data_IF_954107480567
#
_entry.id   IF_954107480567
#
_cell.length_a   1.000
_cell.length_b   1.000
_cell.length_c   1.000
_cell.angle_alpha   90.00
_cell.angle_beta   90.00
_cell.angle_gamma   90.00
#
_symmetry.space_group_name_H-M   'P 1'
#
loop_
_entity.id
_entity.type
_entity.pdbx_description
1 polymer ?
#
# COMPACT_ATOMS: atom_id res chain seq x y z
N UNK A 1 10.64 -6.24 -49.72
CA UNK A 1 10.51 -7.64 -49.13
C UNK A 1 10.82 -7.41 -47.83
N UNK A 2 9.66 -8.32 -47.12
CA UNK A 2 10.38 -8.83 -45.37
C UNK A 2 11.47 -9.60 -45.23
N UNK A 3 12.36 -9.37 -44.26
CA UNK A 3 13.60 -10.23 -44.26
C UNK A 3 13.79 -11.06 -42.78
N UNK A 4 12.83 -10.08 -41.96
CA UNK A 4 12.71 -10.72 -40.52
C UNK A 4 11.60 -9.99 -39.87
N UNK A 5 11.04 -10.94 -38.62
CA UNK A 5 10.51 -10.40 -38.01
C UNK A 5 11.13 -11.60 -36.45
N UNK A 6 10.62 -9.58 -35.35
CA UNK A 6 11.05 -10.26 -34.31
C UNK A 6 10.39 -9.66 -33.50
N UNK A 7 10.04 -10.24 -32.14
CA UNK A 7 9.43 -9.92 -31.04
C UNK A 7 10.59 -9.42 -29.49
N UNK A 8 10.68 -8.69 -29.08
CA UNK A 8 11.16 -8.49 -27.85
C UNK A 8 9.91 -8.29 -26.80
N UNK A 9 10.42 -9.04 -25.47
CA UNK A 9 9.24 -8.64 -24.34
C UNK A 9 10.52 -8.05 -23.56
N UNK A 10 9.99 -6.49 -23.12
CA UNK A 10 11.09 -5.63 -22.64
C UNK A 10 10.12 -5.33 -21.12
N UNK A 11 11.00 -5.62 -19.74
CA UNK A 11 10.57 -5.03 -18.85
C UNK A 11 12.18 -4.09 -18.14
N UNK A 12 11.22 -3.11 -17.60
CA UNK A 12 12.11 -1.92 -16.78
C UNK A 12 11.61 -1.25 -15.65
N UNK A 13 12.48 -1.34 -14.75
CA UNK A 13 12.44 -0.76 -13.13
C UNK A 13 13.12 0.88 -13.89
N UNK A 14 12.43 2.42 -13.99
CA UNK A 14 13.42 3.00 -13.59
C UNK A 14 12.31 3.96 -11.97
N UNK A 15 14.07 4.11 -11.67
CA UNK A 15 13.90 5.17 -10.03
C UNK A 15 14.69 6.47 -10.33
N UNK A 16 13.89 7.15 -9.30
CA UNK A 16 14.89 8.95 -9.24
C UNK A 16 14.76 9.15 -7.94
N UNK A 17 15.61 9.99 -7.32
CA UNK A 17 15.78 10.67 -6.49
C UNK A 17 16.15 12.11 -6.87
N UNK A 18 15.56 13.18 -6.08
CA UNK A 18 16.11 14.24 -6.64
C UNK A 18 17.80 14.79 -5.98
N UNK A 19 18.26 14.16 -5.25
CA UNK A 19 19.52 14.01 -4.81
C UNK A 19 20.38 13.15 -5.79
N UNK A 20 20.04 12.21 -6.08
CA UNK A 20 21.40 10.79 -6.97
C UNK A 20 20.54 10.94 -7.97
N UNK A 21 19.54 11.58 -8.78
CA UNK A 21 19.43 11.34 -10.24
C UNK A 21 18.57 10.29 -10.44
N UNK A 22 18.94 9.74 -11.65
CA UNK A 22 17.96 8.48 -11.79
C UNK A 22 18.48 7.27 -12.80
N UNK A 23 17.77 5.88 -12.10
CA UNK A 23 18.22 4.61 -12.47
C UNK A 23 17.53 4.06 -13.16
N UNK A 24 17.79 3.40 -14.70
CA UNK A 24 16.76 2.49 -15.04
C UNK A 24 17.63 0.66 -15.28
N UNK A 25 16.45 0.02 -14.75
CA UNK A 25 16.99 -1.12 -14.25
C UNK A 25 16.88 -2.35 -15.13
N UNK A 26 17.15 -2.81 -16.01
CA UNK A 26 16.30 -3.71 -16.94
C UNK A 26 15.98 -5.08 -16.06
N UNK A 27 14.34 -5.42 -15.83
CA UNK A 27 13.95 -6.53 -15.16
C UNK A 27 13.26 -7.87 -16.25
N UNK A 28 13.29 -7.51 -17.12
CA UNK A 28 12.92 -8.47 -18.58
C UNK A 28 13.55 -8.11 -20.13
N UNK A 29 14.20 -9.02 -20.48
CA UNK A 29 15.52 -8.90 -21.83
C UNK A 29 14.95 -10.46 -22.59
N UNK A 30 13.64 -10.60 -23.29
CA UNK A 30 13.08 -11.93 -24.13
C UNK A 30 13.03 -11.38 -25.82
N UNK A 31 13.72 -12.57 -26.35
CA UNK A 31 14.12 -11.96 -27.70
C UNK A 31 13.59 -13.26 -28.26
N UNK A 32 12.90 -13.22 -29.50
CA UNK A 32 12.40 -14.05 -30.17
C UNK A 32 12.09 -13.85 -31.73
N UNK A 33 13.31 -14.84 -32.48
CA UNK A 33 12.51 -14.61 -34.43
C UNK A 33 11.51 -15.34 -34.65
N UNK A 34 10.47 -14.78 -34.70
CA UNK A 34 9.26 -15.29 -35.60
C UNK A 34 9.57 -15.91 -36.88
N UNK A 35 10.42 -15.23 -38.13
CA UNK A 35 10.26 -15.71 -39.18
C UNK A 35 11.50 -14.95 -39.51
N UNK A 36 12.89 -15.42 -40.11
CA UNK A 36 13.79 -14.91 -40.90
C UNK A 36 14.28 -15.40 -42.52
N UNK A 37 14.11 -14.90 -43.10
CA UNK A 37 14.30 -15.22 -44.78
C UNK A 37 15.12 -16.56 -44.88
N UNK A 38 16.48 -16.17 -43.61
CA UNK A 38 17.60 -17.31 -43.73
C UNK A 38 16.96 -18.66 -43.70
N UNK A 39 16.46 -18.64 -42.89
CA UNK A 39 15.78 -20.50 -42.25
C UNK A 39 14.71 -20.91 -43.25
N UNK A 40 14.42 -19.81 -43.92
CA UNK A 40 13.45 -20.11 -45.15
C UNK A 40 14.03 -21.26 -46.05
N UNK A 41 14.80 -22.63 -46.22
CA UNK A 41 15.03 -23.43 -47.04
C UNK A 41 14.95 -23.28 -48.21
N UNK A 42 15.71 -23.49 -49.36
CA UNK A 42 15.87 -23.01 -50.56
C UNK A 42 14.64 -23.71 -51.72
N UNK A 43 13.94 -24.96 -51.19
CA UNK A 43 12.62 -24.78 -52.00
C UNK A 43 11.97 -24.28 -51.90
N UNK A 44 11.71 -22.83 -52.97
CA UNK A 44 10.56 -21.70 -53.07
C UNK A 44 10.47 -20.54 -52.11
N UNK A 45 11.27 -19.84 -51.95
CA UNK A 45 11.30 -18.47 -51.18
C UNK A 45 9.77 -18.13 -50.41
N UNK A 46 9.68 -18.57 -49.39
CA UNK A 46 8.48 -18.31 -48.89
C UNK A 46 8.16 -16.07 -48.84
N UNK A 47 7.40 -15.89 -48.90
CA UNK A 47 7.45 -14.75 -48.67
C UNK A 47 6.88 -14.93 -47.04
N UNK A 48 7.21 -13.76 -45.92
CA UNK A 48 6.54 -13.84 -44.81
C UNK A 48 5.60 -14.19 -44.72
N UNK A 49 4.53 -14.85 -44.01
CA UNK A 49 3.37 -14.88 -43.79
C UNK A 49 2.61 -13.91 -43.03
N UNK A 50 1.07 -13.65 -43.67
CA UNK A 50 0.52 -12.22 -43.20
C UNK A 50 0.23 -12.29 -41.52
N UNK A 51 0.26 -13.37 -41.38
CA UNK A 51 0.01 -14.02 -39.90
C UNK A 51 1.27 -14.79 -39.05
N UNK A 52 1.91 -14.43 -37.52
CA UNK A 52 2.77 -14.79 -37.06
C UNK A 52 2.36 -15.02 -36.13
N UNK A 53 1.79 -16.56 -35.61
CA UNK A 53 1.66 -16.73 -33.76
C UNK A 53 2.65 -16.78 -33.25
N UNK A 54 2.41 -16.16 -32.02
CA UNK A 54 3.87 -15.98 -30.78
C UNK A 54 3.25 -16.80 -29.29
N UNK A 55 3.35 -17.25 -28.51
CA UNK A 55 3.26 -17.32 -27.39
C UNK A 55 4.55 -17.63 -26.27
N UNK A 56 4.71 -16.76 -25.31
CA UNK A 56 5.84 -16.66 -24.40
C UNK A 56 5.17 -16.11 -23.00
N UNK A 57 5.77 -17.43 -22.39
CA UNK A 57 6.34 -17.43 -20.33
C UNK A 57 6.90 -16.41 -20.41
N UNK A 58 6.30 -15.39 -19.60
CA UNK A 58 7.25 -14.36 -18.42
C UNK A 58 7.54 -15.22 -17.59
N UNK A 59 9.36 -15.09 -17.24
CA UNK A 59 9.82 -15.49 -15.89
C UNK A 59 9.62 -14.77 -14.94
N UNK A 60 9.59 -15.90 -13.54
CA UNK A 60 8.84 -15.67 -12.39
C UNK A 60 10.17 -14.97 -11.93
N UNK A 61 11.38 -14.49 -12.37
CA UNK A 61 12.15 -13.69 -11.80
C UNK A 61 12.93 -13.54 -12.79
N UNK A 62 13.85 -12.06 -11.92
CA UNK A 62 15.40 -11.88 -12.70
C UNK A 62 16.62 -11.55 -12.32
N UNK A 63 17.45 -11.67 -13.20
CA UNK A 63 18.95 -11.24 -11.74
C UNK A 63 18.74 -9.55 -11.60
N UNK A 64 19.26 -9.65 -10.52
CA UNK A 64 19.99 -8.59 -9.84
C UNK A 64 21.02 -8.56 -9.54
N UNK A 65 22.32 -8.04 -10.03
CA UNK A 65 23.60 -8.58 -9.43
C UNK A 65 23.67 -10.18 -9.65
N UNK A 66 23.96 -10.76 -7.94
CA UNK A 66 24.21 -12.17 -8.32
C UNK A 66 23.26 -12.90 -8.01
N UNK A 67 22.01 -12.08 -7.45
CA UNK A 67 20.62 -12.82 -6.67
C UNK A 67 19.49 -13.11 -7.88
N UNK A 68 18.64 -14.15 -7.44
CA UNK A 68 17.76 -14.08 -8.39
C UNK A 68 16.41 -13.39 -7.34
N UNK A 69 15.64 -12.54 -8.25
CA UNK A 69 14.96 -12.03 -7.68
C UNK A 69 13.29 -11.85 -8.11
N UNK A 70 12.23 -12.17 -7.79
CA UNK A 70 10.78 -11.93 -8.07
C UNK A 70 10.61 -10.78 -9.46
N UNK A 71 10.14 -11.31 -10.63
CA UNK A 71 9.74 -10.08 -11.36
C UNK A 71 8.71 -8.69 -10.87
N UNK A 72 8.86 -7.90 -10.52
CA UNK A 72 8.03 -6.60 -9.90
C UNK A 72 6.46 -6.56 -10.83
N UNK A 73 5.33 -6.21 -10.12
CA UNK A 73 4.50 -5.74 -10.94
C UNK A 73 4.76 -4.31 -11.80
N UNK A 74 3.89 -4.54 -12.25
CA UNK A 74 3.48 -2.95 -13.13
C UNK A 74 3.20 -2.09 -12.31
N UNK A 75 4.06 -1.08 -12.02
CA UNK A 75 4.48 -0.26 -11.09
C UNK A 75 4.26 1.26 -11.15
N UNK A 76 3.36 2.38 -10.62
CA UNK A 76 4.29 3.76 -10.82
C UNK A 76 4.06 4.68 -9.87
N UNK A 77 4.68 5.36 -9.20
CA UNK A 77 4.21 6.44 -8.17
C UNK A 77 5.35 8.12 -8.38
N UNK A 78 4.66 8.78 -8.30
CA UNK A 78 5.28 10.00 -8.24
C UNK A 78 5.28 11.44 -6.64
N UNK A 79 6.15 10.89 -5.86
CA UNK A 79 5.72 11.16 -4.76
C UNK A 79 7.00 12.57 -4.57
N UNK A 80 6.00 13.98 -4.30
CA UNK A 80 6.19 14.72 -4.36
C UNK A 80 7.56 15.62 -2.78
N UNK A 81 7.73 16.65 -3.03
CA UNK A 81 9.01 16.94 -1.59
C UNK A 81 10.29 16.83 -2.10
N UNK A 82 10.64 16.75 -0.78
CA UNK A 82 12.23 16.78 -1.12
C UNK A 82 12.71 15.85 -0.01
N UNK A 83 13.37 14.32 -0.45
CA UNK A 83 13.89 14.21 -1.36
C UNK A 83 12.31 14.27 -2.03
N UNK A 84 12.59 14.22 -3.50
CA UNK A 84 11.42 13.90 -5.08
C UNK A 84 11.68 12.20 -4.96
N UNK A 85 10.41 11.32 -5.32
CA UNK A 85 10.84 10.09 -5.49
C UNK A 85 10.37 9.50 -6.82
N UNK A 86 10.50 9.04 -7.69
CA UNK A 86 10.08 8.18 -8.49
C UNK A 86 10.30 6.40 -8.33
N UNK A 87 9.52 5.75 -8.98
CA UNK A 87 9.30 4.56 -8.73
C UNK A 87 8.49 4.34 -10.22
N UNK A 88 8.48 3.43 -11.04
CA UNK A 88 7.82 3.05 -12.16
C UNK A 88 8.79 1.75 -12.93
N UNK A 89 7.60 0.85 -12.93
CA UNK A 89 8.05 -0.56 -13.40
C UNK A 89 6.96 -0.42 -15.14
N UNK A 90 7.31 -0.83 -15.68
CA UNK A 90 6.87 -0.90 -17.10
C UNK A 90 7.21 -1.90 -18.13
N UNK A 91 6.42 -2.86 -18.84
CA UNK A 91 6.56 -3.61 -19.40
C UNK A 91 6.14 -3.89 -21.27
N UNK A 92 6.69 -4.18 -21.60
CA UNK A 92 6.56 -3.64 -23.35
C UNK A 92 6.62 -5.08 -24.31
N UNK A 93 5.80 -5.03 -25.15
CA UNK A 93 6.24 -6.45 -26.62
C UNK A 93 6.29 -4.99 -27.49
N UNK A 94 7.90 -5.45 -27.99
CA UNK A 94 8.14 -4.69 -29.23
C UNK A 94 8.37 -5.91 -30.29
N UNK A 95 7.66 -5.40 -31.49
CA UNK A 95 7.60 -5.87 -33.01
C UNK A 95 8.64 -5.30 -33.85
N UNK A 96 9.60 -6.13 -34.15
CA UNK A 96 10.11 -5.28 -35.36
C UNK A 96 10.37 -6.32 -36.48
N UNK A 97 9.96 -5.51 -37.76
CA UNK A 97 9.80 -6.03 -38.92
C UNK A 97 10.62 -5.21 -39.62
N UNK A 98 11.69 -6.31 -40.47
CA UNK A 98 12.58 -5.64 -41.28
C UNK A 98 12.46 -6.07 -42.63
N UNK A 99 13.03 -5.47 -43.46
CA UNK A 99 12.30 -5.12 -44.79
C UNK A 99 13.29 -4.70 -45.77
N UNK A 100 14.09 -5.08 -46.71
CA UNK A 100 15.00 -4.49 -47.91
C UNK A 100 14.24 -3.84 -48.44
N UNK A 101 14.69 -2.81 -48.78
CA UNK A 101 14.23 -1.46 -49.04
C UNK A 101 14.71 -1.06 -50.74
N UNK A 102 15.81 -2.08 -51.18
CA UNK A 102 16.41 -1.50 -52.39
C UNK A 102 17.14 -2.76 -52.70
N UNK A 103 16.46 -3.42 -53.79
CA UNK A 103 17.47 -5.35 -54.45
C UNK A 103 18.69 -4.61 -55.53
N UNK A 104 18.52 -3.28 -56.19
CA UNK A 104 19.40 -3.45 -57.30
C UNK A 104 20.55 -2.58 -56.93
N UNK A 105 20.42 -2.03 -55.35
CA UNK A 105 22.27 -1.72 -55.07
C UNK A 105 22.37 -2.48 -54.11
N UNK A 106 23.02 -3.84 -54.51
CA UNK A 106 23.84 -4.61 -54.07
C UNK A 106 23.14 -5.24 -52.16
N UNK A 107 21.32 -5.11 -52.15
CA UNK A 107 21.07 -6.08 -51.23
C UNK A 107 21.21 -5.36 -49.46
N UNK A 108 21.85 -4.81 -49.57
CA UNK A 108 22.51 -4.31 -47.85
C UNK A 108 21.62 -2.91 -47.10
N UNK A 109 20.92 -2.55 -47.59
CA UNK A 109 19.64 -1.56 -47.31
C UNK A 109 18.55 -1.83 -46.85
N UNK A 110 18.50 -2.21 -45.60
CA UNK A 110 17.11 -2.66 -44.40
C UNK A 110 16.59 -1.70 -43.97
N UNK A 111 15.48 -1.60 -43.60
CA UNK A 111 14.95 -1.11 -43.02
C UNK A 111 13.88 -1.66 -42.25
N UNK A 112 13.87 -1.21 -40.63
CA UNK A 112 13.02 -1.96 -39.93
C UNK A 112 12.02 -1.08 -39.17
N UNK A 113 10.71 -1.46 -39.29
CA UNK A 113 9.44 -0.74 -38.46
C UNK A 113 9.67 -1.99 -36.90
N UNK A 114 8.72 -0.35 -36.16
CA UNK A 114 8.74 -0.95 -34.97
C UNK A 114 7.27 -1.02 -34.73
N UNK A 115 6.48 -1.84 -33.72
CA UNK A 115 5.42 -1.94 -33.15
C UNK A 115 5.60 -2.34 -31.61
N UNK A 116 5.20 -1.24 -30.80
CA UNK A 116 5.24 -1.10 -29.43
C UNK A 116 4.16 -1.47 -28.75
N UNK A 117 3.89 -2.50 -27.98
CA UNK A 117 2.53 -3.36 -27.28
C UNK A 117 2.66 -2.95 -25.34
N UNK A 118 2.34 -1.83 -25.40
CA UNK A 118 2.73 -2.28 -23.55
C UNK A 118 1.52 -2.89 -23.13
N UNK A 119 1.94 -3.51 -21.52
CA UNK A 119 0.73 -4.14 -20.99
C UNK A 119 1.46 -4.29 -19.71
N UNK A 120 0.25 -4.67 -18.45
CA UNK A 120 0.38 -4.64 -17.13
C UNK A 120 0.78 -6.31 -16.82
N UNK A 121 1.65 -6.11 -16.12
CA UNK A 121 2.14 -7.74 -15.13
C UNK A 121 1.57 -7.41 -13.98
N UNK A 122 0.53 -7.84 -13.26
CA UNK A 122 0.10 -8.27 -12.22
C UNK A 122 0.24 -9.50 -11.44
N UNK A 123 0.94 -9.76 -11.26
CA UNK A 123 1.63 -11.16 -10.23
C UNK A 123 0.28 -11.58 -9.61
N UNK A 124 -0.05 -12.46 -9.76
CA UNK A 124 -1.37 -13.00 -8.53
C UNK A 124 -0.53 -13.42 -7.55
N UNK A 125 -0.67 -13.33 -6.13
CA UNK A 125 -0.30 -13.00 -4.99
C UNK A 125 -1.72 -13.52 -3.89
N UNK A 126 -1.50 -14.18 -3.02
CA UNK A 126 -2.60 -14.88 -1.98
C UNK A 126 -2.07 -14.63 -0.22
N UNK A 127 -3.61 -14.18 0.37
CA UNK A 127 -3.04 -14.54 1.37
C UNK A 127 -3.49 -15.90 1.98
N UNK A 128 -2.75 -16.10 2.78
CA UNK A 128 -2.19 -17.32 3.79
C UNK A 128 -2.86 -18.23 4.24
N UNK A 129 -4.03 -17.42 4.88
CA UNK A 129 -4.92 -17.60 5.83
C UNK A 129 -6.13 -16.73 5.97
N UNK A 130 -7.66 -16.84 5.91
CA UNK A 130 -8.67 -15.91 5.92
C UNK A 130 -8.30 -14.83 7.31
N UNK A 131 -9.32 -13.79 6.71
CA UNK A 131 -9.56 -12.91 8.00
C UNK A 131 -11.01 -13.75 8.75
N UNK A 132 -10.87 -14.13 9.72
CA UNK A 132 -12.17 -15.17 10.25
C UNK A 132 -13.33 -13.93 10.46
N UNK A 133 -14.83 -13.91 10.21
CA UNK A 133 -15.56 -13.01 10.33
C UNK A 133 -15.72 -13.31 12.51
N UNK A 134 -15.17 -12.23 13.22
CA UNK A 134 -15.38 -12.55 14.28
C UNK A 134 -16.60 -11.39 14.91
N UNK A 135 -17.72 -11.97 15.35
CA UNK A 135 -18.87 -11.13 15.93
C UNK A 135 -18.66 -10.03 16.83
N UNK A 136 -17.43 -10.61 18.20
CA UNK A 136 -16.96 -9.25 18.86
C UNK A 136 -15.54 -9.43 19.26
N UNK A 137 -14.30 -8.55 19.24
CA UNK A 137 -13.42 -8.62 19.16
C UNK A 137 -12.76 -9.04 20.83
N UNK A 138 -13.71 -8.89 22.03
CA UNK A 138 -13.79 -9.44 23.45
C UNK A 138 -14.06 -10.47 23.85
N UNK A 139 -15.27 -11.26 22.55
CA UNK A 139 -14.92 -12.75 22.53
C UNK A 139 -13.86 -13.70 22.01
N UNK A 140 -13.45 -12.88 21.29
CA UNK A 140 -12.34 -13.78 20.22
C UNK A 140 -11.21 -14.00 21.02
N UNK A 141 -10.75 -12.90 21.28
CA UNK A 141 -9.57 -12.62 22.46
C UNK A 141 -9.15 -13.72 23.52
N UNK A 142 -10.30 -13.45 23.88
CA UNK A 142 -10.29 -14.99 24.95
C UNK A 142 -10.63 -16.23 24.11
N UNK A 143 -11.09 -16.25 23.20
CA UNK A 143 -11.22 -18.39 22.82
C UNK A 143 -10.20 -18.26 22.05
N UNK A 144 -9.49 -17.31 21.23
CA UNK A 144 -8.34 -17.56 19.80
C UNK A 144 -7.81 -16.34 19.78
N UNK A 145 -6.75 -16.11 20.82
CA UNK A 145 -6.48 -15.09 21.10
C UNK A 145 -4.99 -15.31 19.71
N UNK A 146 -4.66 -16.48 19.48
CA UNK A 146 -3.90 -16.54 18.71
C UNK A 146 -4.36 -16.44 17.27
N UNK A 147 -5.84 -15.59 16.86
CA UNK A 147 -5.79 -14.64 15.95
C UNK A 147 -5.79 -13.51 15.93
N UNK A 148 -5.03 -12.78 16.68
CA UNK A 148 -4.50 -11.39 16.83
C UNK A 148 -3.00 -11.45 17.19
N UNK A 149 -3.18 -10.30 16.59
CA UNK A 149 -1.47 -9.75 16.56
C UNK A 149 -1.64 -8.31 17.35
N UNK A 150 -1.03 -8.28 18.50
CA UNK A 150 -0.83 -6.95 19.48
C UNK A 150 0.42 -6.26 19.53
N UNK A 151 0.51 -4.91 18.71
CA UNK A 151 0.84 -3.54 18.37
C UNK A 151 0.71 -3.28 20.19
N UNK A 152 1.77 -2.67 20.91
CA UNK A 152 2.00 -1.96 21.90
C UNK A 152 2.98 -1.15 21.65
N UNK A 153 2.69 0.62 22.71
CA UNK A 153 3.26 1.30 22.69
C UNK A 153 2.86 2.24 23.29
N UNK A 154 3.67 3.42 24.06
CA UNK A 154 3.40 4.33 24.96
C UNK A 154 3.52 6.05 24.46
N UNK A 155 2.15 6.52 24.64
CA UNK A 155 2.51 8.09 24.66
C UNK A 155 2.76 8.61 26.12
N UNK A 156 3.93 9.12 25.49
CA UNK A 156 5.02 9.39 26.49
C UNK A 156 4.62 10.90 27.11
N UNK A 157 4.08 11.27 28.23
CA UNK A 157 3.75 12.62 29.12
C UNK A 157 5.47 13.55 28.74
N UNK A 158 5.36 14.81 28.42
CA UNK A 158 6.71 15.87 28.42
C UNK A 158 7.53 15.88 29.83
N UNK A 159 8.70 16.58 29.53
CA UNK A 159 9.56 16.49 31.13
C UNK A 159 8.31 17.33 31.93
N UNK A 160 8.01 18.26 31.23
CA UNK A 160 7.74 19.71 32.53
C UNK A 160 6.23 19.09 32.48
N UNK A 161 5.21 18.37 32.13
CA UNK A 161 3.61 17.78 32.70
C UNK A 161 4.11 16.94 33.89
N UNK A 162 3.41 16.79 34.56
CA UNK A 162 2.48 16.24 36.17
C UNK A 162 1.71 14.83 35.36
N UNK A 163 1.72 14.76 33.83
CA UNK A 163 0.58 13.34 33.65
C UNK A 163 1.94 12.28 33.42
N UNK A 164 0.92 11.09 33.37
CA UNK A 164 1.28 9.53 33.04
C UNK A 164 1.19 8.90 31.95
N UNK A 165 2.10 8.32 31.49
CA UNK A 165 1.99 7.67 30.26
C UNK A 165 0.85 6.97 29.84
N UNK A 166 0.21 7.10 28.74
CA UNK A 166 -0.86 6.42 28.37
C UNK A 166 -0.51 4.99 27.25
N UNK A 167 -0.90 3.78 27.74
CA UNK A 167 -0.66 2.74 26.97
C UNK A 167 -1.83 2.73 25.70
N UNK A 168 -1.01 2.16 24.56
CA UNK A 168 -1.75 2.07 23.42
C UNK A 168 -1.78 0.65 22.68
N UNK A 169 -2.85 -0.25 22.13
CA UNK A 169 -2.57 -1.44 22.23
C UNK A 169 -3.11 -1.69 21.03
N UNK A 170 -2.40 -1.48 19.72
CA UNK A 170 -3.80 -1.98 18.47
C UNK A 170 -3.52 -3.43 17.97
N UNK A 171 -4.64 -4.36 17.95
CA UNK A 171 -5.11 -5.57 17.50
C UNK A 171 -5.11 -5.64 15.91
N UNK A 172 -4.75 -6.46 15.48
CA UNK A 172 -5.23 -6.50 13.94
C UNK A 172 -5.23 -8.54 13.85
N UNK A 173 -5.72 -8.72 12.59
CA UNK A 173 -5.45 -10.16 12.46
C UNK A 173 -4.30 -10.69 12.28
N UNK A 174 -4.08 -11.70 12.83
CA UNK A 174 -2.04 -12.02 12.96
C UNK A 174 -1.70 -12.57 11.87
N UNK A 175 -2.67 -12.85 10.86
CA UNK A 175 -2.41 -13.20 9.59
C UNK A 175 -1.23 -12.31 8.97
N UNK A 176 -1.48 -10.72 9.37
CA UNK A 176 -0.91 -9.90 8.23
C UNK A 176 -0.34 -9.94 7.26
N UNK A 177 -1.32 -10.91 6.21
CA UNK A 177 -1.27 -10.83 5.08
C UNK A 177 -2.02 -10.72 4.36
N UNK A 178 -3.05 -9.48 3.55
CA UNK A 178 -4.54 -9.40 3.22
C UNK A 178 -4.34 -9.27 2.21
N UNK A 179 -5.26 -9.66 1.72
CA UNK A 179 -6.10 -9.24 0.11
C UNK A 179 -6.20 -8.12 0.12
N UNK A 180 -5.65 -6.98 -1.36
CA UNK A 180 -6.02 -5.54 -1.37
C UNK A 180 -7.09 -5.40 -0.92
N UNK A 181 -8.50 -6.18 -1.67
CA UNK A 181 -9.81 -5.79 -1.57
C UNK A 181 -10.34 -6.51 -0.60
N UNK A 182 -9.51 -6.99 0.55
CA UNK A 182 -10.03 -7.31 2.12
C UNK A 182 -9.90 -6.08 3.24
N UNK A 183 -11.53 -6.08 3.74
CA UNK A 183 -11.34 -5.36 4.97
C UNK A 183 -10.75 -5.78 6.03
N UNK A 184 -9.75 -5.15 6.82
CA UNK A 184 -8.88 -5.55 7.59
C UNK A 184 -9.74 -5.04 9.31
N UNK A 185 -10.07 -5.76 10.29
CA UNK A 185 -10.73 -5.17 11.67
C UNK A 185 -9.65 -4.90 12.61
N UNK A 186 -9.64 -4.18 12.80
CA UNK A 186 -8.50 -3.76 14.01
C UNK A 186 -9.49 -3.53 15.15
N UNK A 187 -9.16 -3.48 16.22
CA UNK A 187 -9.28 -3.21 18.27
C UNK A 187 -8.55 -2.36 18.36
N UNK A 188 -8.72 -1.04 19.02
CA UNK A 188 -7.81 0.05 19.77
C UNK A 188 -8.37 0.25 21.49
N UNK A 189 -6.63 0.02 21.99
CA UNK A 189 -7.27 0.31 23.46
C UNK A 189 -6.31 1.46 24.16
N UNK A 190 -6.76 2.15 24.62
CA UNK A 190 -5.77 3.19 25.21
C UNK A 190 -6.05 3.01 26.96
N UNK A 191 -5.04 2.95 27.42
CA UNK A 191 -5.37 2.78 28.80
C UNK A 191 -4.10 3.83 29.70
N UNK A 192 -4.41 4.22 31.03
CA UNK A 192 -3.74 4.95 31.60
C UNK A 192 -4.66 5.86 32.91
N UNK A 193 -3.56 6.70 33.50
CA UNK A 193 -4.83 7.36 34.42
C UNK A 193 -6.09 8.60 34.01
N UNK A 194 -6.56 8.47 34.55
CA UNK A 194 -7.81 9.37 33.74
C UNK A 194 -7.33 10.76 33.65
N UNK A 195 -6.70 11.43 34.64
CA UNK A 195 -5.85 12.75 34.41
C UNK A 195 -5.61 13.00 33.10
N UNK A 196 -4.76 11.66 32.26
CA UNK A 196 -3.86 11.53 31.06
C UNK A 196 -4.16 11.60 30.14
N UNK A 197 -5.65 10.65 30.31
CA UNK A 197 -6.66 10.03 29.22
C UNK A 197 -7.52 11.64 28.75
N UNK A 198 -7.81 12.21 30.15
CA UNK A 198 -8.84 12.96 30.17
C UNK A 198 -7.78 14.79 29.19
N UNK A 199 -7.02 14.38 29.38
CA UNK A 199 -5.91 15.53 28.72
C UNK A 199 -5.52 15.55 27.27
N UNK A 200 -5.63 14.02 27.11
CA UNK A 200 -5.26 13.46 25.77
C UNK A 200 -6.38 14.51 24.32
N UNK A 201 -7.99 13.48 25.12
CA UNK A 201 -8.97 14.65 24.85
C UNK A 201 -9.48 16.44 24.59
N UNK A 202 -8.59 16.96 25.46
CA UNK A 202 -9.56 17.76 26.21
C UNK A 202 -9.60 19.25 25.12
N UNK A 203 -8.97 18.95 23.88
CA UNK A 203 -9.16 19.72 23.07
C UNK A 203 -10.58 18.75 22.21
N UNK A 204 -11.16 18.13 22.29
CA UNK A 204 -12.09 17.42 21.66
C UNK A 204 -13.51 17.83 22.21
N UNK A 205 -13.31 18.79 23.66
CA UNK A 205 -14.56 19.15 24.65
C UNK A 205 -15.28 20.11 23.95
N UNK A 206 -14.88 20.17 22.67
CA UNK A 206 -15.89 21.50 21.96
C UNK A 206 -16.46 20.06 21.13
N UNK A 207 -17.17 19.19 21.37
CA UNK A 207 -18.21 18.23 21.21
C UNK A 207 -19.43 19.08 21.10
N UNK A 208 -19.58 19.36 20.05
CA UNK A 208 -20.99 19.71 19.39
C UNK A 208 -22.10 19.79 20.93
N UNK A 209 -22.29 20.58 21.58
CA UNK A 209 -23.66 19.80 22.43
C UNK A 209 -24.92 19.27 20.92
N UNK A 210 -24.90 17.83 21.37
CA UNK A 210 -26.09 16.96 20.66
C UNK A 210 -27.25 18.23 20.53
N UNK A 211 -27.84 19.00 19.44
CA UNK A 211 -28.56 19.67 18.84
C UNK A 211 -29.93 18.64 19.25
N UNK A 212 -30.45 18.12 20.28
CA UNK A 212 -31.57 17.42 20.08
C UNK A 212 -32.70 17.59 19.36
N UNK A 213 -32.82 16.67 18.67
CA UNK A 213 -33.63 16.91 17.29
C UNK A 213 -34.36 17.18 17.15
N UNK A 214 -35.36 17.90 18.13
CA UNK A 214 -36.85 18.85 18.59
C UNK A 214 -36.53 20.60 18.11
N UNK A 215 -34.70 20.77 18.03
CA UNK A 215 -35.08 22.29 18.17
C UNK A 215 -35.24 22.95 15.99
N UNK A 216 -36.10 22.95 15.80
CA UNK A 216 -36.60 23.55 14.86
C UNK A 216 -35.93 24.94 14.53
N UNK A 217 -35.01 25.44 14.61
CA UNK A 217 -34.40 26.57 14.43
C UNK A 217 -33.49 27.02 13.72
N UNK A 218 -33.16 27.51 12.06
CA UNK A 218 -32.22 27.35 11.29
C UNK A 218 -31.04 28.85 12.13
N UNK A 219 -29.94 28.51 12.27
CA UNK A 219 -28.90 29.57 12.01
C UNK A 219 -27.61 28.53 11.14
N UNK A 220 -27.76 29.07 9.98
CA UNK A 220 -26.95 28.73 9.13
C UNK A 220 -25.27 29.01 9.83
N UNK A 221 -25.07 28.00 10.64
CA UNK A 221 -23.33 28.47 11.08
C UNK A 221 -22.09 28.19 9.88
N UNK A 222 -21.17 29.35 9.99
CA UNK A 222 -20.23 28.94 8.97
C UNK A 222 -19.24 27.77 9.25
N UNK A 223 -18.72 27.04 8.28
CA UNK A 223 -17.81 25.93 8.34
C UNK A 223 -16.81 26.15 9.52
N UNK A 224 -17.14 25.81 10.67
CA UNK A 224 -16.24 25.35 11.56
C UNK A 224 -15.16 24.55 11.31
N UNK A 225 -13.90 24.88 11.73
CA UNK A 225 -12.36 24.67 11.42
C UNK A 225 -12.70 22.88 11.82
N UNK A 226 -12.29 21.93 10.45
CA UNK A 226 -12.57 20.44 10.77
C UNK A 226 -11.53 20.43 11.83
N UNK A 227 -12.18 19.63 12.92
CA UNK A 227 -11.08 19.00 14.34
C UNK A 227 -10.47 18.06 13.46
N UNK A 228 -9.21 17.85 13.36
CA UNK A 228 -8.04 17.20 13.62
C UNK A 228 -8.29 16.10 14.69
N UNK A 229 -8.44 14.39 14.44
CA UNK A 229 -9.02 13.55 14.79
C UNK A 229 -7.81 13.45 15.79
N UNK A 230 -7.66 12.81 16.95
CA UNK A 230 -6.45 13.10 18.14
C UNK A 230 -6.02 11.70 17.85
N UNK A 231 -6.98 10.39 17.59
CA UNK A 231 -6.32 8.92 17.28
C UNK A 231 -6.85 8.75 16.02
N UNK A 232 -5.93 8.54 14.81
CA UNK A 232 -6.22 7.92 13.48
C UNK A 232 -5.30 6.42 13.44
N UNK A 233 -6.24 5.49 12.90
CA UNK A 233 -5.56 4.31 12.44
C UNK A 233 -5.74 4.22 10.44
N UNK A 234 -4.67 4.16 10.21
CA UNK A 234 -4.44 4.19 8.59
C UNK A 234 -3.60 3.29 8.14
N UNK A 235 -3.84 2.98 6.68
CA UNK A 235 -2.72 2.10 5.80
C UNK A 235 -2.20 2.41 5.30
N UNK A 236 -0.60 2.67 5.04
CA UNK A 236 0.09 3.02 4.81
C UNK A 236 1.27 2.64 3.93
N UNK A 237 1.38 2.79 3.07
CA UNK A 237 2.58 2.25 1.95
C UNK A 237 4.01 2.92 1.99
N UNK A 238 4.81 2.87 2.63
CA UNK A 238 6.45 3.14 1.90
C UNK A 238 6.80 2.89 0.71
N UNK A 239 6.98 3.90 -0.14
CA UNK A 239 8.13 3.45 -1.24
C UNK A 239 9.81 4.01 -0.93
N UNK A 240 10.45 3.56 -0.53
CA UNK A 240 12.20 3.83 -0.98
C UNK A 240 12.55 3.31 -2.16
N UNK A 241 13.27 4.18 -2.42
CA UNK A 241 14.61 3.66 -3.44
C UNK A 241 16.45 4.23 -2.94
N UNK A 242 16.90 3.23 -3.29
CA UNK A 242 18.36 3.24 -3.39
C UNK A 242 19.47 3.70 -4.32
N UNK A 243 19.95 4.73 -4.27
CA UNK A 243 20.69 5.07 -5.13
C UNK A 243 22.31 5.07 -4.86
N UNK A 244 23.01 4.62 -4.99
CA UNK A 244 24.66 4.89 -5.21
C UNK A 244 24.44 4.54 -3.36
N UNK A 245 23.97 4.42 -2.45
CA UNK A 245 23.76 3.90 -1.49
C UNK A 245 22.92 5.12 -0.53
N UNK A 246 22.54 6.07 -1.26
CA UNK A 246 21.98 6.75 -0.81
C UNK A 246 20.29 6.47 -0.78
N UNK A 247 19.67 6.33 0.44
CA UNK A 247 18.68 5.83 0.50
C UNK A 247 17.15 7.34 0.49
N UNK A 248 16.76 7.11 -0.70
CA UNK A 248 15.48 7.99 -0.09
C UNK A 248 14.59 7.60 0.13
N UNK A 249 13.03 7.92 0.79
CA UNK A 249 11.78 6.73 1.18
C UNK A 249 10.55 8.27 1.62
N UNK A 250 9.13 7.80 1.16
CA UNK A 250 8.05 8.19 1.57
C UNK A 250 7.06 6.98 2.06
N UNK A 251 6.55 7.68 2.36
CA UNK A 251 5.22 7.06 2.97
C UNK A 251 3.87 7.92 2.29
N UNK A 252 2.92 7.13 1.76
CA UNK A 252 1.30 7.52 1.07
C UNK A 252 0.68 6.91 2.30
N UNK A 253 -0.62 7.56 2.83
CA UNK A 253 -1.32 7.18 3.00
C UNK A 253 -2.51 6.30 2.02
N UNK A 254 -2.77 5.04 1.81
CA UNK A 254 -3.55 4.20 1.36
C UNK A 254 -5.33 4.14 1.50
N UNK A 255 -5.36 4.47 2.75
CA UNK A 255 -6.60 4.34 3.14
C UNK A 255 -6.80 5.18 4.70
N UNK A 256 -7.34 5.90 5.38
CA UNK A 256 -7.86 5.99 6.72
C UNK A 256 -8.76 4.99 7.39
N UNK A 257 -8.77 4.78 8.71
CA UNK A 257 -9.73 3.77 9.08
C UNK A 257 -11.14 4.12 9.82
N UNK A 258 -12.42 3.38 9.86
CA UNK A 258 -13.04 3.84 10.77
C UNK A 258 -12.70 3.61 12.31
N UNK A 259 -13.55 4.47 12.70
CA UNK A 259 -13.00 4.21 14.73
C UNK A 259 -14.52 4.65 14.95
N UNK A 260 -15.10 3.84 15.76
CA UNK A 260 -16.17 3.22 16.34
C UNK A 260 -16.03 3.09 18.15
N UNK A 261 -15.99 4.24 18.74
CA UNK A 261 -16.30 3.85 20.68
C UNK A 261 -17.52 2.93 20.79
N UNK A 262 -16.47 1.49 21.37
CA UNK A 262 -17.09 0.53 22.26
C UNK A 262 -17.41 1.31 23.86
N UNK A 263 -18.67 1.20 23.88
CA UNK A 263 -19.05 2.07 25.26
C UNK A 263 -18.54 0.63 26.61
N UNK A 264 -18.22 1.77 27.48
CA UNK A 264 -17.94 0.49 29.16
C UNK A 264 -18.85 -0.02 29.30
N UNK A 265 -18.94 -1.32 29.69
CA UNK A 265 -19.65 -2.33 30.76
C UNK A 265 -20.44 -1.20 31.93
N UNK A 266 -21.66 -1.54 31.97
CA UNK A 266 -22.58 -1.00 32.90
C UNK A 266 -21.72 -0.84 34.70
N UNK A 267 -21.31 -1.87 34.41
CA UNK A 267 -20.86 -2.00 35.66
C UNK A 267 -19.24 -1.13 36.24
N UNK A 268 -18.78 -0.99 35.53
CA UNK A 268 -17.88 0.07 35.78
C UNK A 268 -18.49 1.35 36.14
N UNK A 269 -19.29 1.62 35.84
CA UNK A 269 -19.89 3.27 35.42
C UNK A 269 -20.34 3.85 37.28
N UNK A 270 -20.23 2.63 38.11
CA UNK A 270 -20.97 3.16 39.36
C UNK A 270 -19.80 3.10 40.16
N UNK A 271 -18.65 3.15 39.82
CA UNK A 271 -16.85 3.22 40.94
C UNK A 271 -17.12 4.54 40.73
N UNK A 272 -16.58 4.71 42.57
CA UNK A 272 -16.02 6.38 42.66
C UNK A 272 -14.67 6.62 41.85
N UNK A 273 -15.24 8.07 41.25
CA UNK A 273 -14.13 8.82 40.57
C UNK A 273 -13.12 9.10 41.62
N UNK A 274 -12.12 8.38 41.35
CA UNK A 274 -10.78 8.48 41.76
C UNK A 274 -9.67 9.27 40.29
N UNK A 275 -9.39 10.63 41.17
CA UNK A 275 -8.29 10.93 40.02
C UNK A 275 -6.79 10.04 39.80
N UNK A 276 -6.64 9.62 40.60
CA UNK A 276 -5.68 8.11 40.56
C UNK A 276 -5.83 6.46 39.73
N UNK A 277 -7.06 6.72 39.63
CA UNK A 277 -8.46 5.13 38.87
C UNK A 277 -7.29 5.47 37.59
N UNK A 278 -6.94 3.97 36.89
CA UNK A 278 -6.71 3.27 36.06
C UNK A 278 -7.96 3.37 35.01
N UNK A 279 -7.97 3.62 33.78
CA UNK A 279 -9.16 3.80 33.17
C UNK A 279 -8.32 3.16 31.30
N UNK A 280 -9.77 2.18 31.03
CA UNK A 280 -9.18 2.35 29.18
C UNK A 280 -10.32 2.73 28.22
N UNK A 281 -9.99 2.99 27.52
CA UNK A 281 -11.00 3.43 26.42
C UNK A 281 -10.69 2.30 25.46
N UNK A 282 -11.80 2.10 24.32
CA UNK A 282 -11.60 1.13 23.49
C UNK A 282 -12.19 1.98 21.67
N UNK A 283 -12.07 1.29 20.93
CA UNK A 283 -12.39 1.61 20.10
C UNK A 283 -12.27 0.08 18.36
N UNK A 284 -13.06 -0.16 17.95
CA UNK A 284 -13.26 -0.80 17.16
C UNK A 284 -13.24 -0.03 15.77
N UNK A 285 -12.97 -0.76 14.55
CA UNK A 285 -12.88 -0.13 13.33
C UNK A 285 -12.10 -1.10 12.34
N UNK A 286 -12.28 -0.98 11.11
CA UNK A 286 -11.81 -1.51 9.73
C UNK A 286 -11.37 -0.72 8.39
N UNK A 287 -10.12 -1.09 8.27
CA UNK A 287 -9.11 -0.75 7.38
C UNK A 287 -9.70 -1.28 5.71
N UNK A 288 -9.86 -0.18 4.80
CA UNK A 288 -10.01 -0.92 3.14
C UNK A 288 -9.18 -0.41 2.48
N UNK A 289 -8.56 -0.78 1.90
CA UNK A 289 -7.91 -0.10 0.47
C UNK A 289 -9.00 0.65 -0.25
N UNK A 290 -8.38 1.67 -0.79
CA UNK A 290 -9.21 2.17 -2.08
C UNK A 290 -9.09 1.60 -3.48
N UNK A 291 -10.12 1.78 -4.15
CA UNK A 291 -10.37 1.22 -5.52
C UNK A 291 -9.39 1.07 -6.59
N UNK A 292 -8.30 2.49 -6.16
CA UNK A 292 -7.00 2.92 -7.28
C UNK A 292 -5.68 1.61 -6.86
N UNK A 293 -5.75 0.86 -5.75
CA UNK A 293 -4.83 0.63 -5.17
C UNK A 293 -4.82 -1.21 -5.98
N UNK A 294 -4.23 -1.10 -6.27
CA UNK A 294 -4.00 -2.66 -7.52
C UNK A 294 -2.72 -3.45 -7.75
N UNK A 295 -1.77 -3.21 -6.56
CA UNK A 295 -0.61 -4.27 -6.30
C UNK A 295 0.23 -3.94 -4.87
N UNK A 296 0.57 -4.89 -4.37
CA UNK A 296 0.80 -4.99 -2.79
C UNK A 296 2.67 -4.89 -2.61
N UNK A 297 3.12 -4.59 -1.73
CA UNK A 297 4.43 -4.53 -1.40
C UNK A 297 5.64 -5.68 -2.05
N UNK A 298 6.59 -4.85 -2.76
CA UNK A 298 7.35 -5.29 -3.47
C UNK A 298 8.99 -5.20 -3.36
N UNK A 299 10.13 -5.50 -3.81
CA UNK A 299 11.21 -5.47 -3.92
C UNK A 299 11.89 -5.49 -5.03
N UNK A 300 12.10 -4.95 -5.76
CA UNK A 300 13.24 -5.35 -7.26
C UNK A 300 14.28 -4.12 -7.04
N UNK A 301 15.83 -4.49 -7.79
CA UNK A 301 16.31 -3.97 -7.85
C UNK A 301 16.71 -2.91 -6.61
N UNK A 302 16.62 -1.74 -6.80
CA UNK A 302 16.85 -0.75 -6.00
C UNK A 302 15.47 -0.08 -5.51
N UNK A 303 14.43 -0.42 -5.83
CA UNK A 303 13.38 -0.18 -5.49
C UNK A 303 12.37 -1.08 -4.35
N UNK A 304 11.81 -0.72 -3.69
CA UNK A 304 11.24 -1.05 -2.63
C UNK A 304 10.09 -0.86 -1.92
N UNK A 305 8.53 -1.58 -2.10
CA UNK A 305 7.38 -1.06 -1.42
C UNK A 305 6.92 -1.83 -0.38
N UNK A 306 6.53 -1.31 0.59
CA UNK A 306 6.16 -1.79 2.11
C UNK A 306 4.91 -1.58 2.26
N UNK A 307 4.09 -2.20 2.93
CA UNK A 307 2.44 -1.61 3.94
C UNK A 307 2.88 -2.26 5.36
N UNK A 308 1.92 -0.79 6.30
CA UNK A 308 1.72 -0.87 7.12
C UNK A 308 0.47 -0.84 7.48
N UNK A 309 0.22 -1.44 8.86
CA UNK A 309 -1.53 -0.33 9.41
C UNK A 309 -0.41 0.34 10.24
N UNK A 310 -0.62 1.41 10.41
CA UNK A 310 0.08 2.47 11.64
C UNK A 310 -1.17 3.42 12.55
N UNK A 311 -0.71 3.54 13.86
CA UNK A 311 -1.51 4.52 14.54
C UNK A 311 -0.90 5.46 14.53
N UNK A 312 -1.17 6.46 14.99
CA UNK A 312 -0.82 8.12 14.87
C UNK A 312 -2.37 8.67 15.74
N UNK A 313 -1.16 9.10 17.06
CA UNK A 313 -2.07 9.29 18.53
C UNK A 313 -1.28 11.07 18.50
N UNK A 314 -2.39 11.95 18.33
CA UNK A 314 -2.07 13.12 18.03
C UNK A 314 -2.88 14.14 19.34
N UNK A 315 -2.29 14.15 20.19
CA UNK A 315 -2.65 15.19 21.69
C UNK A 315 -2.80 16.55 21.06
N UNK A 316 -4.09 17.33 21.00
CA UNK A 316 -4.49 18.71 20.30
C UNK A 316 -4.15 19.33 21.55
N UNK A 317 -3.01 20.60 21.33
CA UNK A 317 -3.74 21.91 22.13
C UNK A 317 -5.19 22.08 22.62
N UNK A 318 -5.25 21.88 23.87
CA UNK A 318 -6.87 22.77 24.17
C UNK A 318 -6.92 23.88 24.33
N UNK A 319 -7.88 24.40 24.29
CA UNK A 319 -7.61 26.33 23.08
C UNK A 319 -7.40 26.95 23.98
N UNK A 320 -6.65 28.38 23.20
CA UNK A 320 -6.35 29.73 23.53
C UNK A 320 -5.93 29.67 24.17
N UNK A 321 -5.24 28.76 25.32
CA UNK A 321 -3.65 29.91 25.74
C UNK A 321 -2.23 28.44 25.58
N UNK A 322 -1.15 29.24 25.85
CA UNK A 322 -0.06 28.98 25.26
C UNK A 322 0.49 27.80 26.00
N UNK A 323 -0.24 27.17 26.82
CA UNK A 323 -0.28 26.05 27.34
C UNK A 323 0.11 24.45 26.56
N UNK A 324 1.67 24.51 26.41
CA UNK A 324 1.55 23.22 25.96
C UNK A 324 1.30 21.68 26.22
N UNK A 325 1.11 21.44 25.22
CA UNK A 325 0.62 19.71 24.95
C UNK A 325 1.25 19.10 26.08
N UNK A 326 0.51 18.72 27.20
CA UNK A 326 1.22 17.91 28.50
C UNK A 326 1.89 16.36 27.89
N UNK A 327 1.37 15.72 27.06
CA UNK A 327 1.40 14.81 25.81
C UNK A 327 2.39 14.59 24.59
N UNK A 328 3.02 14.16 24.17
CA UNK A 328 4.07 13.55 22.80
C UNK A 328 3.20 12.92 22.16
N UNK A 329 3.45 13.34 20.29
CA UNK A 329 2.71 12.45 19.60
C UNK A 329 3.13 11.26 19.46
N UNK A 330 2.62 10.30 19.02
CA UNK A 330 3.61 9.02 19.41
C UNK A 330 2.52 8.46 17.69
N UNK A 331 3.44 7.59 17.14
CA UNK A 331 3.18 6.41 15.88
C UNK A 331 3.45 5.34 16.01
N UNK A 332 2.72 4.54 15.70
CA UNK A 332 3.02 2.99 15.43
C UNK A 332 3.16 2.52 14.50
N UNK A 333 3.57 1.58 13.71
CA UNK A 333 3.50 0.86 12.71
C UNK A 333 4.06 -0.33 12.71
N UNK A 334 2.56 -0.95 12.21
CA UNK A 334 2.66 -2.22 12.50
C UNK A 334 3.20 -2.86 10.61
N UNK A 335 4.14 -3.65 10.10
CA UNK A 335 4.77 -4.13 9.22
C UNK A 335 3.33 -5.15 8.41
N UNK A 336 2.46 -5.17 7.29
CA UNK A 336 2.02 -6.51 6.64
C UNK A 336 2.14 -6.04 5.36
N UNK A 337 1.49 -7.59 4.73
CA UNK A 337 1.65 -7.52 3.16
C UNK A 337 -0.24 -7.43 3.04
N UNK A 338 0.23 -6.43 1.69
CA UNK A 338 -1.27 -6.24 0.51
C UNK A 338 -0.73 -7.47 -0.35
N UNK A 339 -1.66 -8.22 -0.87
CA UNK A 339 -1.56 -9.41 -2.05
C UNK A 339 -2.84 -9.25 -2.82
N UNK A 340 -2.94 -9.83 -4.24
CA UNK A 340 -3.67 -9.15 -5.00
C UNK A 340 -5.35 -10.12 -4.45
N UNK A 341 -4.98 -11.05 -4.19
CA UNK A 341 -6.17 -12.13 -3.63
C UNK A 341 -6.29 -12.35 -2.92
N UNK A 342 -8.13 -12.63 -1.65
CA UNK A 342 -8.22 -13.17 -0.98
C UNK A 342 -7.98 -14.18 -0.44
N UNK A 343 -8.00 -15.01 0.84
CA UNK A 343 -7.62 -16.04 1.10
C UNK A 343 -8.66 -17.05 0.52
N UNK A 344 -9.88 -16.88 0.15
CA UNK A 344 -11.28 -17.76 -0.57
C UNK A 344 -11.59 -17.64 -1.89
N UNK A 345 -11.07 -16.53 -2.91
CA UNK A 345 -11.74 -16.12 -3.55
C UNK A 345 -10.80 -16.97 -4.85
N UNK A 346 -11.65 -18.76 -5.09
CA UNK A 346 -10.88 -19.26 -6.09
C UNK A 346 -11.87 -18.46 -7.35
N UNK A 347 -11.09 -18.30 -8.04
CA UNK A 347 -11.32 -17.70 -9.65
C UNK A 347 -12.56 -18.34 -10.43
N UNK A 348 -13.56 -19.17 -10.34
CA UNK A 348 -14.59 -19.61 -10.84
C UNK A 348 -15.27 -18.62 -10.51
N UNK A 349 -15.10 -17.65 -12.07
CA UNK A 349 -16.11 -17.11 -12.36
C UNK A 349 -16.91 -17.80 -13.62
N UNK A 350 -18.23 -18.28 -13.13
CA UNK A 350 -19.11 -18.69 -13.65
C UNK A 350 -19.78 -18.14 -14.58
N UNK A 351 -18.72 -17.49 -15.57
CA UNK A 351 -19.33 -16.69 -16.53
C UNK A 351 -18.40 -16.89 -17.96
N UNK A 352 -18.44 -18.17 -18.67
CA UNK A 352 -18.37 -18.77 -19.94
C UNK A 352 -18.82 -20.15 -19.80
N UNK A 353 -20.42 -20.12 -20.40
CA UNK A 353 -20.96 -21.04 -20.29
C UNK A 353 -21.88 -20.49 -21.97
#
# INVERSE_FOLDING_TARGET
MVTEVEVKIEGKLDTTTSETGGKSTPVLRERHILWSKQNAGPSNAPSCPSQLPFAFGLPSTFKDGDADRSLPPSYSVFCHGVPTLFLKTTYTIRIAVTRVVHQKLGGLWTKTKHLLVPFQYVPRTRAHRPILPVPSFFSSIKTSPEEWFQAVSTVKPRATSSLTPVNCHLFIPAGRVYGIKDTIPFHLQLSGRVSSLRELFAASSSLDRVISTDSSVTASSKTAPEAKAVIRVSLMRQVSVDLHGHKGWRNITLCEGTLSSVPPLMSTCYSPASPTREEHLDWEGELRCEDGVTTGGFTAANGQVKDFVTINVNPTPGGTSTSKVGLMETQVSVPIRLVTDSYGDYGFSSSDA
#
